data_IF_931943425923
#
_entry.id   IF_931943425923
#
_cell.length_a   1.000
_cell.length_b   1.000
_cell.length_c   1.000
_cell.angle_alpha   90.00
_cell.angle_beta   90.00
_cell.angle_gamma   90.00
#
_symmetry.space_group_name_H-M   'P 1'
#
loop_
_entity.id
_entity.type
_entity.pdbx_description
1 polymer ?
#
# COMPACT_ATOMS: atom_id res chain seq x y z
N UNK A 1 6.97 -75.44 34.49
CA UNK A 1 7.94 -76.18 35.28
C UNK A 1 9.26 -75.74 35.41
N UNK A 2 9.53 -75.38 36.38
CA UNK A 2 11.25 -74.85 36.73
C UNK A 2 11.77 -75.36 35.38
N UNK A 3 12.84 -74.39 35.17
CA UNK A 3 14.61 -75.05 35.77
C UNK A 3 15.41 -73.69 35.00
N UNK A 4 16.59 -73.08 36.20
CA UNK A 4 17.24 -72.28 35.84
C UNK A 4 18.79 -72.47 35.33
N UNK A 5 19.20 -72.70 35.13
CA UNK A 5 20.95 -72.35 35.17
C UNK A 5 21.99 -71.75 33.49
N UNK A 6 22.92 -71.10 33.51
CA UNK A 6 23.40 -71.08 34.68
C UNK A 6 24.39 -69.46 33.45
N UNK A 7 24.90 -68.43 34.33
CA UNK A 7 26.32 -67.75 33.93
C UNK A 7 27.54 -68.25 34.08
N UNK A 8 28.44 -68.03 33.58
CA UNK A 8 29.62 -67.76 33.82
C UNK A 8 30.14 -66.44 33.08
N UNK A 9 31.00 -65.93 33.41
CA UNK A 9 31.32 -64.14 32.82
C UNK A 9 32.83 -64.52 32.07
N UNK A 10 32.53 -63.57 31.05
CA UNK A 10 34.17 -62.70 31.17
C UNK A 10 35.24 -63.27 30.12
N UNK A 11 36.36 -62.67 29.43
CA UNK A 11 36.39 -61.57 29.49
C UNK A 11 36.82 -60.28 28.46
N UNK A 12 36.58 -59.51 28.00
CA UNK A 12 36.93 -58.31 26.89
C UNK A 12 37.96 -58.49 26.20
N UNK A 13 37.54 -57.77 25.23
CA UNK A 13 38.52 -56.31 24.12
C UNK A 13 38.08 -57.02 22.70
N UNK A 14 37.92 -55.90 22.62
CA UNK A 14 38.32 -55.27 20.91
C UNK A 14 37.45 -54.59 19.93
N UNK A 15 37.70 -53.41 19.84
CA UNK A 15 38.03 -52.33 18.69
C UNK A 15 36.68 -51.91 18.08
N UNK A 16 36.39 -50.80 18.95
CA UNK A 16 35.26 -49.88 19.05
C UNK A 16 35.62 -49.41 17.18
N UNK A 17 34.55 -49.39 16.52
CA UNK A 17 34.43 -48.84 15.19
C UNK A 17 33.43 -47.65 15.29
N UNK A 18 33.95 -46.25 14.92
CA UNK A 18 33.04 -45.55 14.85
C UNK A 18 32.68 -45.37 13.44
N UNK A 19 31.16 -45.97 13.64
CA UNK A 19 29.87 -45.45 12.16
C UNK A 19 30.18 -44.20 11.91
N UNK A 20 30.78 -43.66 10.95
CA UNK A 20 31.25 -42.34 10.62
C UNK A 20 29.99 -42.71 9.43
N UNK A 21 28.46 -42.52 9.71
CA UNK A 21 27.59 -41.91 8.77
C UNK A 21 28.39 -40.58 8.05
N UNK A 22 29.10 -40.42 7.00
CA UNK A 22 29.09 -39.51 6.14
C UNK A 22 28.16 -38.93 5.04
N UNK A 23 27.23 -38.63 5.64
CA UNK A 23 26.38 -37.76 4.52
C UNK A 23 26.31 -36.05 4.55
N UNK A 24 26.92 -35.80 3.24
CA UNK A 24 26.89 -34.58 3.10
C UNK A 24 25.74 -33.81 3.42
N UNK A 25 26.09 -33.06 4.56
CA UNK A 25 25.31 -32.08 4.55
C UNK A 25 25.09 -31.13 3.68
N UNK A 26 24.04 -31.36 2.55
CA UNK A 26 23.74 -30.70 1.04
C UNK A 26 23.71 -29.20 1.99
N UNK A 27 24.95 -28.22 2.28
CA UNK A 27 25.10 -26.75 2.52
C UNK A 27 23.74 -25.94 1.17
N UNK A 28 22.62 -25.33 2.10
CA UNK A 28 22.16 -24.41 1.66
C UNK A 28 22.66 -23.40 0.64
N UNK A 29 21.75 -23.14 -0.15
CA UNK A 29 22.80 -22.24 -1.42
C UNK A 29 22.64 -20.75 -0.80
N UNK A 30 23.71 -20.33 -0.41
CA UNK A 30 24.25 -18.69 -0.11
C UNK A 30 22.73 -17.84 -0.67
N UNK A 31 22.51 -17.12 0.36
CA UNK A 31 21.10 -15.97 0.47
C UNK A 31 21.85 -14.94 -0.69
N UNK A 32 20.45 -15.20 -1.28
CA UNK A 32 21.09 -13.69 -2.20
C UNK A 32 20.99 -12.29 -2.13
N UNK A 33 22.06 -11.70 -2.48
CA UNK A 33 22.40 -10.32 -1.94
C UNK A 33 21.37 -9.55 -1.47
N UNK A 34 20.18 -9.47 -2.51
CA UNK A 34 18.80 -8.96 -2.50
C UNK A 34 18.08 -9.07 -1.30
N UNK A 35 18.38 -10.79 -0.61
CA UNK A 35 17.70 -10.95 0.99
C UNK A 35 18.56 -10.48 1.93
N UNK A 36 20.20 -10.63 2.19
CA UNK A 36 20.74 -10.25 2.71
C UNK A 36 20.67 -8.66 3.27
N UNK A 37 20.66 -7.64 1.86
CA UNK A 37 20.54 -6.29 2.18
C UNK A 37 18.63 -6.16 2.88
N UNK A 38 18.07 -6.97 2.49
CA UNK A 38 16.54 -7.04 3.03
C UNK A 38 16.05 -7.04 4.83
N UNK A 39 17.38 -8.34 4.97
CA UNK A 39 17.66 -8.49 6.76
C UNK A 39 18.26 -7.45 7.16
N UNK A 40 19.11 -6.43 6.31
CA UNK A 40 19.84 -5.46 7.11
C UNK A 40 18.83 -4.61 7.18
N UNK A 41 18.00 -4.15 6.27
CA UNK A 41 16.85 -3.15 6.00
C UNK A 41 15.90 -3.13 7.00
N UNK A 42 15.53 -4.52 7.29
CA UNK A 42 14.54 -4.98 8.51
C UNK A 42 15.35 -4.66 10.12
N UNK A 43 16.61 -4.58 10.13
CA UNK A 43 17.46 -4.45 11.31
C UNK A 43 17.12 -3.25 11.28
N UNK A 44 17.95 -2.46 10.40
CA UNK A 44 17.71 -0.87 10.38
C UNK A 44 16.03 -0.21 10.49
N UNK A 45 15.42 -0.84 10.33
CA UNK A 45 14.13 -0.11 10.74
C UNK A 45 13.34 -0.64 11.44
N UNK A 46 13.54 -1.67 12.57
CA UNK A 46 13.18 -1.96 13.24
C UNK A 46 14.03 -1.84 14.98
N UNK A 47 15.53 -1.97 14.60
CA UNK A 47 16.26 -2.07 15.70
C UNK A 47 17.17 -0.88 16.06
N UNK A 48 17.80 -0.21 14.76
CA UNK A 48 18.20 0.78 15.16
C UNK A 48 17.06 2.12 14.98
N UNK A 49 15.88 2.23 14.23
CA UNK A 49 15.30 3.10 14.07
C UNK A 49 16.11 4.17 12.90
N UNK A 50 16.56 3.72 12.03
CA UNK A 50 17.02 4.83 10.89
C UNK A 50 16.45 4.26 10.26
N UNK A 51 15.15 5.23 9.92
CA UNK A 51 14.37 5.02 8.84
C UNK A 51 15.19 5.26 7.21
N UNK A 52 15.87 6.09 7.32
CA UNK A 52 15.89 6.93 6.16
C UNK A 52 17.30 5.55 5.86
N UNK A 53 18.23 5.15 6.45
CA UNK A 53 19.03 3.80 6.40
C UNK A 53 18.45 2.86 5.79
N UNK A 54 17.56 2.62 6.17
CA UNK A 54 16.44 1.34 5.87
C UNK A 54 15.93 1.37 4.33
N UNK A 55 15.38 3.00 4.58
CA UNK A 55 14.95 3.23 3.10
C UNK A 55 15.79 3.20 1.87
N UNK A 56 16.92 3.69 2.01
CA UNK A 56 17.98 3.15 1.30
C UNK A 56 18.74 2.13 0.70
N UNK A 57 18.83 1.17 2.01
CA UNK A 57 19.09 -0.10 1.61
C UNK A 57 17.78 -0.86 1.07
N UNK A 58 16.56 -0.69 1.04
CA UNK A 58 15.45 -1.35 0.42
C UNK A 58 15.99 -0.80 -1.14
N UNK A 59 16.17 0.32 -1.81
CA UNK A 59 16.03 0.99 -3.02
C UNK A 59 17.46 0.20 -3.55
N UNK A 60 18.85 -0.15 -2.60
CA UNK A 60 19.41 -0.80 -2.99
C UNK A 60 19.51 -2.17 -3.61
N UNK A 61 18.42 -2.85 -2.63
CA UNK A 61 18.04 -4.68 -2.93
C UNK A 61 17.15 -4.48 -4.01
N UNK A 62 16.37 -2.99 -4.29
CA UNK A 62 15.71 -3.03 -5.50
C UNK A 62 16.75 -3.38 -6.96
N UNK A 63 17.69 -2.51 -6.97
CA UNK A 63 18.98 -2.64 -8.26
C UNK A 63 19.47 -4.02 -8.04
N UNK A 64 19.87 -4.84 -7.02
CA UNK A 64 20.27 -5.98 -7.50
C UNK A 64 19.57 -6.93 -7.55
N UNK A 65 18.02 -7.19 -7.58
CA UNK A 65 16.73 -8.05 -8.06
C UNK A 65 17.08 -7.52 -9.12
N UNK A 66 17.30 -6.72 -9.80
CA UNK A 66 17.04 -6.41 -11.38
C UNK A 66 17.87 -7.54 -12.14
N UNK A 67 18.86 -7.76 -11.90
CA UNK A 67 19.60 -8.83 -11.81
C UNK A 67 20.11 -10.38 -12.03
N UNK A 68 18.88 -10.55 -10.92
CA UNK A 68 18.63 -12.12 -10.56
C UNK A 68 16.76 -13.04 -10.85
N UNK A 69 17.15 -14.35 -11.19
CA UNK A 69 15.87 -15.22 -12.16
C UNK A 69 14.58 -14.72 -11.42
N UNK A 70 13.56 -15.18 -11.31
CA UNK A 70 12.22 -14.24 -11.74
C UNK A 70 11.47 -15.32 -10.11
N UNK A 71 12.20 -16.07 -9.67
CA UNK A 71 11.10 -17.06 -8.88
C UNK A 71 11.42 -16.56 -7.08
N UNK A 72 12.78 -16.76 -6.84
CA UNK A 72 12.43 -15.76 -4.96
C UNK A 72 13.06 -14.48 -5.22
N UNK A 73 12.77 -14.01 -6.21
CA UNK A 73 12.62 -12.35 -6.22
C UNK A 73 11.29 -11.83 -5.98
N UNK A 74 10.41 -12.92 -6.09
CA UNK A 74 8.66 -12.36 -5.74
C UNK A 74 8.45 -11.61 -4.20
N UNK A 75 8.62 -12.66 -3.26
CA UNK A 75 8.86 -12.67 -2.09
C UNK A 75 9.39 -11.46 -0.81
N UNK A 76 10.87 -11.59 -1.73
CA UNK A 76 11.88 -10.44 -1.59
C UNK A 76 11.29 -8.92 -1.92
N UNK A 77 10.71 -9.02 -3.06
CA UNK A 77 10.22 -7.27 -3.50
C UNK A 77 9.09 -7.44 -2.58
N UNK A 78 8.31 -8.17 -2.36
CA UNK A 78 7.00 -7.78 -1.68
C UNK A 78 7.78 -6.97 -0.10
N UNK A 79 8.11 -8.17 0.54
CA UNK A 79 9.10 -7.76 1.65
C UNK A 79 9.77 -6.33 2.08
N UNK A 80 10.56 -6.08 0.78
CA UNK A 80 11.49 -5.27 0.99
C UNK A 80 10.21 -3.60 0.41
N UNK A 81 9.42 -3.81 -0.40
CA UNK A 81 8.31 -2.97 -0.36
C UNK A 81 8.05 -2.61 0.98
N UNK A 82 7.63 -3.81 1.78
CA UNK A 82 6.65 -3.48 3.14
C UNK A 82 7.86 -2.42 4.28
N UNK A 83 9.14 -2.85 4.14
CA UNK A 83 10.04 -1.80 4.91
C UNK A 83 10.35 -0.57 4.27
N UNK A 84 9.84 -0.58 3.16
CA UNK A 84 10.28 0.72 2.50
C UNK A 84 9.14 1.65 2.75
N UNK A 85 8.00 1.22 2.37
CA UNK A 85 6.53 1.80 3.11
C UNK A 85 6.59 2.26 4.25
N UNK A 86 7.05 1.65 5.34
CA UNK A 86 7.31 2.04 6.75
C UNK A 86 8.15 2.84 7.29
N UNK A 87 9.11 2.88 6.73
CA UNK A 87 10.19 3.77 6.88
C UNK A 87 9.81 5.05 5.84
N UNK A 88 9.04 5.11 4.96
CA UNK A 88 8.49 6.07 4.43
C UNK A 88 7.38 6.96 5.22
N UNK A 89 6.84 5.98 6.05
CA UNK A 89 5.95 6.36 7.30
C UNK A 89 6.18 6.77 7.74
N UNK A 90 7.19 6.63 8.76
CA UNK A 90 8.04 6.96 10.10
C UNK A 90 8.71 8.06 9.75
N UNK A 91 9.05 8.24 8.60
CA UNK A 91 10.01 9.74 8.00
C UNK A 91 8.57 10.65 7.47
N UNK A 92 7.17 10.42 8.11
CA UNK A 92 6.20 11.22 7.97
C UNK A 92 6.23 11.83 6.06
N UNK A 93 6.86 10.95 5.09
CA UNK A 93 6.72 11.11 3.56
C UNK A 93 5.93 10.20 3.15
N UNK A 94 4.66 9.89 3.44
CA UNK A 94 3.45 8.65 3.41
C UNK A 94 3.30 9.29 2.14
N UNK A 95 2.85 10.57 2.05
CA UNK A 95 2.81 11.07 0.77
C UNK A 95 3.63 10.50 -0.86
N UNK A 96 4.56 10.36 -0.30
CA UNK A 96 5.43 9.57 -1.45
C UNK A 96 5.25 7.93 -1.81
N UNK A 97 4.49 7.45 -0.85
CA UNK A 97 4.35 5.93 -0.80
C UNK A 97 3.92 5.41 -2.02
N UNK A 98 2.91 5.92 -3.14
CA UNK A 98 1.92 5.23 -4.15
C UNK A 98 2.92 5.53 -5.16
N UNK A 99 3.64 6.20 -5.05
CA UNK A 99 4.77 6.90 -6.45
C UNK A 99 6.19 5.91 -6.59
N UNK A 100 6.52 5.73 -5.35
CA UNK A 100 7.42 5.08 -4.58
C UNK A 100 7.32 3.41 -4.98
N UNK A 101 6.59 2.86 -4.81
CA UNK A 101 5.90 1.79 -5.03
C UNK A 101 6.04 1.61 -6.44
N UNK A 102 4.74 2.62 -6.83
CA UNK A 102 4.84 2.36 -8.43
C UNK A 102 5.65 2.02 -9.40
N UNK A 103 7.06 3.01 -8.59
CA UNK A 103 8.02 2.79 -9.40
C UNK A 103 8.83 1.70 -9.96
N UNK A 104 8.35 0.55 -9.20
CA UNK A 104 8.76 -0.99 -9.31
C UNK A 104 7.77 -1.86 -9.37
N UNK A 105 7.01 -1.83 -9.76
CA UNK A 105 5.51 -2.36 -10.46
C UNK A 105 5.37 -1.77 -11.20
N UNK A 106 5.14 -0.23 -11.89
CA UNK A 106 4.88 0.35 -13.13
C UNK A 106 3.33 -0.05 -13.08
N UNK A 107 2.73 -0.25 -13.08
CA UNK A 107 1.14 -0.41 -13.31
C UNK A 107 0.26 -0.70 -11.80
N UNK A 108 -1.07 -0.38 -11.46
CA UNK A 108 -1.25 -0.80 -10.40
C UNK A 108 -1.34 -2.15 -9.98
N UNK A 109 -2.01 -2.88 -11.45
CA UNK A 109 -2.67 -3.98 -11.52
C UNK A 109 -1.50 -5.12 -10.82
N UNK A 110 -0.56 -4.77 -11.40
CA UNK A 110 0.86 -5.63 -10.80
C UNK A 110 1.29 -5.59 -9.65
N UNK A 111 0.59 -4.96 -8.57
CA UNK A 111 0.97 -4.56 -6.88
C UNK A 111 0.69 -5.99 -6.15
N UNK A 112 1.22 -6.32 -5.82
CA UNK A 112 1.34 -7.40 -4.52
C UNK A 112 -0.18 -7.11 -3.33
N UNK A 113 -0.93 -8.51 -3.76
CA UNK A 113 -2.17 -7.65 -2.32
C UNK A 113 -1.72 -7.23 -1.53
N UNK A 114 -0.44 -7.50 -0.86
CA UNK A 114 -0.12 -6.91 0.59
C UNK A 114 -0.02 -5.82 0.76
N UNK A 115 1.19 -5.11 -0.24
CA UNK A 115 1.35 -4.12 -0.53
C UNK A 115 0.16 -3.14 -0.62
N UNK A 116 -0.81 -3.58 -1.91
CA UNK A 116 -1.75 -2.49 -1.77
C UNK A 116 -2.92 -2.25 -0.64
N UNK A 117 -2.84 -3.66 0.51
CA UNK A 117 -3.31 -3.24 1.67
C UNK A 117 -3.09 -2.42 2.21
N UNK A 118 -1.52 -2.05 2.51
CA UNK A 118 -0.78 -1.37 3.44
C UNK A 118 -0.88 0.39 3.03
N UNK A 119 -0.96 0.48 1.73
CA UNK A 119 -1.13 1.45 1.30
C UNK A 119 -2.54 1.70 1.48
N UNK A 120 -3.68 1.40 1.57
CA UNK A 120 -5.37 1.56 1.62
C UNK A 120 -4.97 1.93 3.01
N UNK A 121 -4.30 1.19 3.96
CA UNK A 121 -4.59 1.37 5.62
C UNK A 121 -4.08 2.74 5.92
N UNK A 122 -2.41 2.87 4.86
CA UNK A 122 -1.90 4.05 5.69
C UNK A 122 -2.68 5.20 5.27
N UNK A 123 -3.01 5.83 4.05
CA UNK A 123 -4.22 6.29 3.49
C UNK A 123 -5.14 6.74 4.15
N UNK A 124 -5.64 5.72 4.54
CA UNK A 124 -6.92 5.98 5.13
C UNK A 124 -6.48 6.49 7.03
N UNK A 125 -5.52 6.00 7.26
CA UNK A 125 -4.97 6.34 8.60
C UNK A 125 -4.85 8.14 8.19
N UNK A 126 -4.23 8.37 7.08
CA UNK A 126 -4.20 9.66 7.50
C UNK A 126 -4.90 10.24 6.61
N UNK A 127 -6.08 10.02 6.56
CA UNK A 127 -7.70 11.03 6.13
C UNK A 127 -7.60 11.42 4.93
N UNK A 128 -6.33 10.84 3.76
CA UNK A 128 -6.79 10.80 2.29
C UNK A 128 -7.08 9.73 1.60
N UNK A 129 -8.21 9.57 1.68
CA UNK A 129 -8.81 7.87 0.86
C UNK A 129 -8.39 7.81 -0.35
N UNK A 130 -8.74 9.09 -1.11
CA UNK A 130 -9.07 9.41 -2.23
C UNK A 130 -7.76 9.10 -2.60
N UNK A 131 -6.11 9.37 -2.40
CA UNK A 131 -5.02 9.22 -3.25
C UNK A 131 -4.74 7.61 -3.57
N UNK A 132 -5.63 6.98 -3.44
CA UNK A 132 -5.36 5.22 -3.37
C UNK A 132 -6.63 5.11 -4.08
N UNK A 133 -8.04 5.87 -4.37
CA UNK A 133 -8.42 5.35 -5.57
C UNK A 133 -8.66 4.37 -6.59
N UNK A 134 -7.70 5.51 -7.22
CA UNK A 134 -7.96 4.93 -8.39
C UNK A 134 -7.02 4.08 -8.74
N UNK A 135 -5.69 3.40 -7.63
CA UNK A 135 -4.83 2.56 -7.59
C UNK A 135 -5.80 1.20 -7.47
N UNK A 136 -6.49 1.42 -6.24
CA UNK A 136 -7.18 -0.41 -6.12
C UNK A 136 -8.49 -0.42 -7.08
N UNK A 137 -8.96 0.66 -7.40
CA UNK A 137 -10.45 0.29 -8.51
C UNK A 137 -9.47 -0.57 -9.97
N UNK A 138 -8.36 0.00 -10.23
CA UNK A 138 -7.61 -0.48 -11.48
C UNK A 138 -6.95 -2.16 -11.02
N UNK A 139 -6.88 -2.10 -9.98
CA UNK A 139 -6.04 -3.14 -9.51
C UNK A 139 -7.95 -4.15 -9.41
N UNK A 140 -8.58 -3.95 -8.64
CA UNK A 140 -9.73 -5.11 -8.68
C UNK A 140 -10.45 -5.50 -9.49
N UNK A 141 -10.55 -4.18 -10.62
CA UNK A 141 -10.68 -4.61 -12.09
C UNK A 141 -10.41 -5.41 -13.30
N UNK A 142 -8.81 -5.46 -12.96
CA UNK A 142 -8.09 -6.78 -13.61
C UNK A 142 -8.28 -7.98 -13.21
N UNK A 143 -9.01 -8.70 -14.15
CA UNK A 143 -9.41 -10.12 -14.34
C UNK A 143 -8.08 -11.01 -13.83
N UNK A 144 -6.74 -11.11 -13.97
CA UNK A 144 -5.68 -12.09 -12.95
C UNK A 144 -6.04 -11.88 -11.61
N UNK A 145 -6.21 -10.70 -11.07
CA UNK A 145 -6.27 -10.70 -9.49
C UNK A 145 -7.97 -10.76 -9.35
N UNK A 146 -8.76 -11.60 -10.16
CA UNK A 146 -10.31 -11.64 -9.40
C UNK A 146 -10.48 -12.67 -8.81
N UNK A 147 -9.52 -13.55 -9.26
CA UNK A 147 -9.05 -15.08 -8.93
C UNK A 147 -8.35 -15.35 -7.28
N UNK A 148 -7.79 -14.10 -7.21
CA UNK A 148 -6.81 -14.46 -5.66
C UNK A 148 -7.43 -14.39 -4.94
N UNK A 149 -6.91 -15.29 -3.42
CA UNK A 149 -7.28 -15.09 -2.67
C UNK A 149 -7.73 -14.33 -1.64
N UNK A 150 -7.05 -13.27 -1.88
CA UNK A 150 -7.24 -11.75 -0.67
C UNK A 150 -7.75 -10.72 -1.66
N UNK A 151 -8.20 -11.14 -2.98
CA UNK A 151 -9.41 -10.05 -3.47
C UNK A 151 -10.24 -9.84 -2.59
N UNK A 152 -10.81 -10.95 -1.92
CA UNK A 152 -12.14 -10.61 -1.31
C UNK A 152 -11.55 -9.27 -0.32
N UNK A 153 -10.56 -9.23 0.10
CA UNK A 153 -10.67 -8.96 1.39
C UNK A 153 -10.33 -7.22 1.30
N UNK A 154 -9.89 -7.24 -0.21
CA UNK A 154 -9.06 -6.16 -0.46
C UNK A 154 -10.56 -5.16 -1.05
N UNK A 155 -11.87 -6.12 -2.07
CA UNK A 155 -12.97 -5.43 -1.98
C UNK A 155 -13.32 -4.89 -1.17
N UNK A 156 -13.38 -5.42 0.20
CA UNK A 156 -14.12 -5.29 1.11
C UNK A 156 -13.45 -3.55 2.01
N UNK A 157 -11.78 -4.16 2.41
CA UNK A 157 -11.24 -2.95 2.64
C UNK A 157 -11.48 -1.47 1.86
N UNK A 158 -11.98 -1.65 0.19
CA UNK A 158 -11.67 -0.41 -0.59
C UNK A 158 -13.14 -0.45 -0.42
N UNK A 159 -14.03 -0.79 0.02
CA UNK A 159 -15.53 -0.28 -0.17
C UNK A 159 -15.61 0.39 1.11
N UNK A 160 -14.94 0.13 2.29
CA UNK A 160 -15.08 0.65 3.81
C UNK A 160 -13.50 1.74 4.01
N UNK A 161 -13.37 1.39 3.93
CA UNK A 161 -12.03 2.64 3.86
C UNK A 161 -11.83 3.82 2.92
N UNK A 162 -12.40 3.22 1.36
CA UNK A 162 -12.78 4.41 0.14
C UNK A 162 -13.30 4.95 -0.02
N UNK A 163 -14.63 3.98 -0.60
CA UNK A 163 -15.85 4.56 -1.37
C UNK A 163 -16.39 5.06 -0.72
N UNK A 164 -16.86 4.52 0.60
CA UNK A 164 -18.09 5.06 1.40
C UNK A 164 -17.69 6.10 2.33
N UNK A 165 -16.17 6.44 2.71
CA UNK A 165 -15.81 7.72 3.08
C UNK A 165 -15.78 8.92 2.24
N UNK A 166 -15.38 8.60 1.08
CA UNK A 166 -15.42 9.49 -0.15
C UNK A 166 -16.62 9.80 -0.49
N UNK A 167 -17.67 9.08 -0.84
CA UNK A 167 -19.22 8.88 -0.66
C UNK A 167 -19.33 8.74 -2.29
N UNK A 168 -18.44 8.02 -2.91
CA UNK A 168 -18.64 7.49 -3.78
C UNK A 168 -19.55 6.30 -4.24
N UNK A 169 -20.90 6.47 -3.81
CA UNK A 169 -21.87 5.21 -3.47
C UNK A 169 -22.16 4.80 -4.92
N UNK A 170 -22.14 5.70 -6.40
CA UNK A 170 -22.54 4.32 -7.19
C UNK A 170 -21.26 3.23 -7.41
N UNK A 171 -20.03 4.14 -7.44
CA UNK A 171 -19.05 2.88 -7.70
C UNK A 171 -19.43 1.71 -6.52
N UNK A 172 -19.53 2.37 -5.27
CA UNK A 172 -19.46 1.11 -3.87
C UNK A 172 -20.94 0.31 -4.57
N UNK A 173 -21.87 0.58 -4.78
CA UNK A 173 -22.80 0.03 -5.66
C UNK A 173 -22.51 -1.18 -6.72
N UNK A 174 -21.71 -0.65 -7.58
CA UNK A 174 -21.16 -1.16 -8.90
C UNK A 174 -20.17 -2.67 -8.32
N UNK A 175 -19.14 -2.27 -7.56
CA UNK A 175 -18.69 -3.40 -6.88
C UNK A 175 -19.25 -4.24 -6.57
N UNK A 176 -20.11 -4.20 -5.16
CA UNK A 176 -20.89 -4.98 -4.63
C UNK A 176 -21.66 -6.06 -5.28
N UNK A 177 -22.08 -5.37 -6.36
CA UNK A 177 -22.88 -5.92 -7.51
C UNK A 177 -22.36 -6.60 -8.22
N UNK A 178 -21.42 -5.82 -8.92
CA UNK A 178 -20.28 -6.72 -9.94
C UNK A 178 -19.63 -8.16 -9.40
N UNK A 179 -19.22 -7.89 -8.14
CA UNK A 179 -17.97 -8.84 -7.17
C UNK A 179 -18.65 -10.12 -7.07
N UNK A 180 -18.09 -11.02 -7.34
CA UNK A 180 -17.80 -12.73 -6.58
C UNK A 180 -17.46 -12.43 -5.25
N UNK A 181 -17.03 -11.63 -4.59
CA UNK A 181 -16.39 -11.15 -3.50
C UNK A 181 -17.34 -11.21 -2.71
N UNK A 182 -18.80 -11.25 -2.47
CA UNK A 182 -19.37 -10.64 -1.15
C UNK A 182 -20.34 -11.91 -1.55
N UNK A 183 -21.03 -12.76 0.14
CA UNK A 183 -21.96 -13.39 -0.34
C UNK A 183 -23.18 -12.65 -0.66
N UNK A 184 -24.73 -13.21 -0.70
CA UNK A 184 -25.34 -12.79 -1.05
C UNK A 184 -26.17 -12.03 -0.22
N UNK A 185 -26.29 -12.20 0.93
CA UNK A 185 -26.83 -12.06 2.21
C UNK A 185 -26.29 -10.79 3.05
N UNK A 186 -24.61 -10.45 2.45
CA UNK A 186 -23.72 -9.35 3.11
C UNK A 186 -24.11 -8.78 1.54
N UNK A 187 -24.36 -9.16 0.73
CA UNK A 187 -24.91 -7.76 -0.72
C UNK A 187 -26.26 -6.93 -0.36
N UNK A 188 -26.81 -7.68 0.51
CA UNK A 188 -28.53 -7.00 0.52
C UNK A 188 -28.22 -6.32 1.58
N UNK A 189 -27.18 -6.00 2.64
CA UNK A 189 -27.16 -5.57 3.83
C UNK A 189 -26.49 -4.46 3.13
N UNK A 190 -25.22 -4.51 2.32
CA UNK A 190 -24.31 -2.99 2.49
C UNK A 190 -25.15 -2.28 0.97
N UNK A 191 -26.16 -3.16 0.24
CA UNK A 191 -26.65 -2.18 -1.00
C UNK A 191 -27.91 -1.25 0.21
N UNK A 192 -28.80 -2.13 0.97
CA UNK A 192 -29.51 -1.18 1.82
C UNK A 192 -28.94 -0.05 2.76
N UNK A 193 -27.67 -0.39 3.05
CA UNK A 193 -27.01 0.72 3.25
C UNK A 193 -26.27 2.09 2.64
N UNK A 194 -26.08 1.40 1.55
CA UNK A 194 -25.78 2.45 0.18
C UNK A 194 -27.09 3.06 -0.06
N UNK A 195 -28.49 2.31 -0.06
CA UNK A 195 -29.48 3.30 -1.01
C UNK A 195 -30.17 4.11 0.49
N UNK A 196 -29.85 3.97 1.65
CA UNK A 196 -30.26 4.63 2.72
C UNK A 196 -28.96 5.99 2.76
N UNK A 197 -27.82 5.65 2.44
CA UNK A 197 -26.65 7.08 2.54
C UNK A 197 -27.18 7.43 1.48
N UNK A 198 -27.84 7.62 0.31
CA UNK A 198 -28.07 8.15 -1.00
C UNK A 198 -29.22 8.86 -0.72
N UNK A 199 -30.22 8.55 0.09
CA UNK A 199 -31.33 8.95 0.18
C UNK A 199 -30.92 10.20 0.90
N UNK A 200 -30.07 9.91 1.95
CA UNK A 200 -29.81 11.04 3.09
C UNK A 200 -29.42 12.35 2.72
N UNK A 201 -28.49 11.74 1.33
CA UNK A 201 -27.57 12.80 0.70
C UNK A 201 -28.62 13.78 -0.62
N UNK A 202 -29.62 13.21 -0.82
CA UNK A 202 -30.19 13.77 -1.36
C UNK A 202 -31.58 14.23 -0.98
N UNK A 203 -31.78 13.97 0.63
CA UNK A 203 -32.69 14.47 1.33
C UNK A 203 -32.13 16.13 1.73
N UNK A 204 -30.33 16.29 1.89
CA UNK A 204 -29.63 17.11 2.68
C UNK A 204 -29.64 18.14 1.34
N UNK A 205 -29.64 18.09 -0.31
CA UNK A 205 -29.76 18.59 -0.95
C UNK A 205 -31.10 19.70 -1.06
N UNK A 206 -32.14 18.48 -1.06
CA UNK A 206 -33.51 19.30 -1.27
C UNK A 206 -33.73 19.83 0.03
N UNK A 207 -33.64 19.75 1.50
CA UNK A 207 -33.52 20.76 2.17
C UNK A 207 -32.80 22.17 2.28
N UNK A 208 -31.27 22.16 1.68
CA UNK A 208 -30.82 22.62 1.32
C UNK A 208 -31.19 23.85 -0.05
N UNK A 209 -32.18 23.45 -0.63
CA UNK A 209 -32.49 23.78 -1.49
C UNK A 209 -33.95 24.94 -1.30
N UNK A 210 -34.58 24.16 -0.47
CA UNK A 210 -35.64 24.62 0.38
C UNK A 210 -35.53 25.78 0.88
N UNK A 211 -34.39 25.92 1.59
CA UNK A 211 -33.76 26.71 2.59
C UNK A 211 -32.76 27.88 1.87
N UNK A 212 -32.64 27.94 0.78
CA UNK A 212 -31.92 28.54 -0.10
C UNK A 212 -33.00 29.47 -1.25
N UNK A 213 -34.22 28.92 -1.19
CA UNK A 213 -35.41 30.04 -1.66
C UNK A 213 -35.92 31.17 -0.39
N UNK A 214 -35.70 31.38 0.48
CA UNK A 214 -36.07 31.97 1.36
C UNK A 214 -34.40 32.73 2.04
N UNK A 215 -33.18 32.72 1.37
CA UNK A 215 -31.97 33.35 1.76
C UNK A 215 -31.35 33.14 0.31
N UNK A 216 -31.36 34.46 -0.29
CA UNK A 216 -30.38 34.63 -1.47
C UNK A 216 -29.92 35.14 -1.06
N UNK A 217 -28.71 34.64 -0.36
CA UNK A 217 -27.24 34.92 -0.02
C UNK A 217 -26.11 33.82 0.23
N UNK A 218 -26.78 32.35 -0.19
CA UNK A 218 -25.97 30.87 0.46
C UNK A 218 -25.68 30.24 -1.13
N UNK A 219 -25.80 31.14 -2.09
CA UNK A 219 -25.22 29.37 -3.65
C UNK A 219 -23.26 30.04 -3.53
N UNK A 220 -22.57 30.67 -2.89
CA UNK A 220 -21.25 30.40 -2.73
C UNK A 220 -20.52 29.28 -2.04
N UNK A 221 -21.38 28.80 -0.82
CA UNK A 221 -20.80 27.70 0.16
C UNK A 221 -20.64 26.61 -1.17
N UNK A 222 -21.70 25.33 -1.64
CA UNK A 222 -21.58 24.34 -2.40
C UNK A 222 -20.55 24.64 -3.11
N UNK A 223 -20.67 25.35 -4.29
CA UNK A 223 -19.59 26.03 -5.68
C UNK A 223 -18.55 26.33 -5.09
N UNK A 224 -18.14 26.76 -3.65
CA UNK A 224 -17.16 26.94 -3.29
C UNK A 224 -16.60 25.86 -2.64
N UNK A 225 -16.82 25.02 -2.06
CA UNK A 225 -16.14 24.19 -1.17
C UNK A 225 -16.08 22.86 -2.92
N UNK A 226 -16.90 22.52 -3.94
CA UNK A 226 -16.19 22.02 -5.20
C UNK A 226 -14.76 22.82 -5.79
N UNK A 227 -15.22 24.25 -5.30
CA UNK A 227 -13.91 24.64 -5.91
C UNK A 227 -12.85 24.80 -5.03
N UNK A 228 -13.12 24.80 -4.03
CA UNK A 228 -12.04 24.74 -3.01
C UNK A 228 -11.19 23.00 -3.17
N UNK A 229 -12.00 22.36 -3.64
CA UNK A 229 -11.37 20.53 -3.46
C UNK A 229 -10.41 20.75 -5.23
N UNK A 230 -11.07 21.59 -6.21
CA UNK A 230 -10.47 21.47 -7.54
C UNK A 230 -9.77 22.83 -7.15
N UNK A 231 -9.28 23.80 -6.51
CA UNK A 231 -8.45 24.59 -6.23
C UNK A 231 -7.32 24.02 -5.32
N UNK A 232 -7.94 22.70 -4.50
CA UNK A 232 -6.76 22.28 -3.94
C UNK A 232 -6.11 20.97 -4.47
N UNK A 233 -6.57 20.58 -5.31
CA UNK A 233 -6.12 19.66 -6.87
C UNK A 233 -5.43 20.02 -7.39
N UNK A 234 -5.92 21.57 -7.81
CA UNK A 234 -4.88 22.10 -9.22
C UNK A 234 -3.63 22.92 -8.45
N UNK A 235 -3.62 23.12 -6.89
CA UNK A 235 -2.66 23.70 -5.96
C UNK A 235 -1.59 22.46 -5.37
N UNK A 236 -2.16 21.02 -5.46
CA UNK A 236 -1.60 20.14 -5.29
C UNK A 236 -0.56 19.58 -6.12
N UNK A 237 -1.26 19.47 -7.60
CA UNK A 237 -0.45 19.67 -8.81
C UNK A 237 0.68 20.66 -9.50
N UNK A 238 0.06 21.89 -9.11
CA UNK A 238 1.15 23.03 -8.85
C UNK A 238 1.96 22.95 -7.71
N UNK A 239 2.02 22.62 -6.73
CA UNK A 239 3.05 22.63 -5.54
C UNK A 239 3.66 21.11 -5.97
N UNK A 240 3.20 19.94 -6.76
CA UNK A 240 4.57 18.94 -6.73
C UNK A 240 5.07 18.79 -7.52
N UNK A 241 4.65 20.04 -8.80
CA UNK A 241 5.78 20.26 -10.08
C UNK A 241 6.57 21.26 -9.83
N UNK A 242 5.89 22.21 -8.52
CA UNK A 242 7.23 23.28 -8.03
C UNK A 242 8.23 22.48 -7.84
N UNK A 243 8.00 21.41 -6.59
CA UNK A 243 8.79 21.08 -5.66
C UNK A 243 9.58 19.97 -6.72
N UNK A 244 9.35 19.41 -7.62
CA UNK A 244 10.16 18.42 -8.61
C UNK A 244 10.65 19.17 -9.55
N UNK A 245 10.84 20.38 -9.92
CA UNK A 245 11.81 21.18 -10.42
C UNK A 245 13.06 21.68 -10.09
N UNK A 246 13.61 21.13 -10.97
CA UNK A 246 15.66 21.68 -10.60
C UNK A 246 15.37 23.41 -10.05
N UNK A 247 15.78 23.92 -8.80
CA UNK A 247 15.86 25.11 -7.51
C UNK A 247 16.06 26.25 -8.95
N UNK A 248 16.96 26.05 -9.50
CA UNK A 248 17.24 26.87 -10.55
C UNK A 248 15.65 27.62 -11.09
N UNK A 249 15.21 26.81 -11.98
CA UNK A 249 14.20 27.05 -12.74
C UNK A 249 12.70 27.75 -11.65
N UNK A 250 12.75 27.61 -10.50
CA UNK A 250 11.83 27.59 -9.62
C UNK A 250 12.01 28.96 -9.02
N UNK A 251 13.68 29.42 -9.07
CA UNK A 251 14.07 30.97 -8.31
C UNK A 251 13.99 31.50 -9.59
N UNK A 252 14.09 31.53 -10.86
CA UNK A 252 13.52 32.55 -11.95
C UNK A 252 12.29 32.67 -12.12
N UNK A 253 11.55 32.36 -12.37
CA UNK A 253 9.89 31.88 -12.04
C UNK A 253 9.38 32.67 -11.07
N UNK A 254 10.38 33.07 -9.71
CA UNK A 254 9.88 33.65 -8.56
C UNK A 254 10.25 35.10 -8.91
N UNK A 255 11.66 35.40 -9.64
CA UNK A 255 12.32 36.41 -10.37
C UNK A 255 11.78 37.51 -11.41
N UNK A 256 10.89 36.84 -12.24
CA UNK A 256 9.90 37.15 -13.19
C UNK A 256 8.93 37.42 -12.77
N UNK A 257 8.18 37.09 -11.96
CA UNK A 257 7.04 37.52 -10.86
C UNK A 257 7.00 38.74 -10.04
N UNK A 258 8.03 38.58 -9.31
CA UNK A 258 8.61 39.70 -8.78
C UNK A 258 8.92 40.54 -9.09
N UNK A 259 9.63 40.82 -10.31
CA UNK A 259 9.57 41.75 -11.35
C UNK A 259 8.30 42.52 -12.23
N UNK A 260 6.99 41.11 -12.55
CA UNK A 260 6.17 41.72 -12.68
C UNK A 260 5.25 42.67 -12.03
N UNK A 261 5.32 41.99 -10.35
CA UNK A 261 3.97 43.12 -9.33
C UNK A 261 4.63 44.36 -9.10
N UNK A 262 5.80 44.46 -9.15
CA UNK A 262 6.75 45.51 -9.00
C UNK A 262 6.76 46.51 -10.12
N UNK A 263 6.21 46.15 -11.24
CA UNK A 263 5.68 46.79 -12.27
C UNK A 263 4.46 47.28 -12.39
N UNK A 264 3.63 46.65 -12.22
CA UNK A 264 2.19 47.17 -11.86
C UNK A 264 1.52 47.63 -10.17
N UNK A 265 2.34 48.36 -9.63
CA UNK A 265 2.45 49.27 -8.76
C UNK A 265 2.65 50.35 -8.93
N UNK A 266 1.89 51.21 -9.04
CA UNK A 266 1.98 52.56 -9.95
C UNK A 266 2.50 53.57 -8.71
#
# INVERSE_FOLDING_TARGET
MKSDSSNPAAPLRGLGAPLRSSEPVRAAPPPSAAMVLLEEAADLLVVHLDFRAALQTCEHAWRSLANDDAGTSLEVKCSLCVVGIQALAEMNRWREVLSWVLRYYQVPEKLPPKVLELCVLLYSKMQEPGAVLEVVSAWLQDPDNQGLPEYRALAELHLQLVLLPLGCLSEAEELVVGSAAFREEERLDILQAISKARQQQKLQHLGSEEDQKLNQEGSFSHKFLSLMVSLRRLWYCAVSHFFSMPFKKSLLAALILCLLVLRFDP
#
